data_IF_656979641923
#
_entry.id   IF_656979641923
#
_cell.length_a   1.000
_cell.length_b   1.000
_cell.length_c   1.000
_cell.angle_alpha   90.00
_cell.angle_beta   90.00
_cell.angle_gamma   90.00
#
_symmetry.space_group_name_H-M   'P 1'
#
loop_
_entity.id
_entity.type
_entity.pdbx_description
1 polymer ?
#
# COMPACT_ATOMS: atom_id res chain seq x y z
N UNK A 1 -8.68 -67.19 47.27
CA UNK A 1 -8.66 -65.55 46.30
C UNK A 1 -8.46 -64.30 46.96
N UNK A 2 -8.79 -64.11 48.40
CA UNK A 2 -8.52 -62.93 49.17
C UNK A 2 -6.97 -62.36 49.38
N UNK A 3 -6.15 -64.03 49.28
CA UNK A 3 -4.70 -64.14 49.66
C UNK A 3 -4.16 -63.52 48.04
N UNK A 4 -5.17 -64.41 46.90
CA UNK A 4 -4.53 -63.67 45.56
C UNK A 4 -4.12 -61.93 45.53
N UNK A 5 -5.27 -61.54 45.68
CA UNK A 5 -5.34 -59.77 45.47
C UNK A 5 -4.63 -59.16 46.46
N UNK A 6 -4.07 -59.42 47.54
CA UNK A 6 -3.54 -59.24 48.57
C UNK A 6 -2.15 -59.17 48.14
N UNK A 7 -1.51 -59.91 47.53
CA UNK A 7 -0.35 -60.09 47.00
C UNK A 7 -0.03 -59.50 45.64
N UNK A 8 -1.23 -59.29 44.35
CA UNK A 8 -1.40 -58.45 43.68
C UNK A 8 -0.85 -56.84 44.61
N UNK A 9 -1.86 -56.27 44.93
CA UNK A 9 -1.92 -55.09 45.23
C UNK A 9 -0.89 -54.94 46.10
N UNK A 10 0.07 -55.81 47.38
CA UNK A 10 1.15 -55.58 47.25
C UNK A 10 2.62 -54.68 46.28
N UNK A 11 2.87 -55.79 45.19
CA UNK A 11 3.26 -55.85 44.48
C UNK A 11 3.48 -54.58 43.32
N UNK A 12 2.45 -54.30 42.88
CA UNK A 12 2.30 -52.66 42.74
C UNK A 12 2.18 -51.74 43.14
N UNK A 13 2.35 -51.73 44.67
CA UNK A 13 2.84 -50.75 45.29
C UNK A 13 4.22 -50.83 45.33
N UNK A 14 4.71 -51.64 45.55
CA UNK A 14 6.25 -51.79 45.44
C UNK A 14 7.07 -51.70 44.42
N UNK A 15 6.38 -51.45 43.46
CA UNK A 15 6.91 -51.08 41.51
C UNK A 15 6.70 -49.42 41.37
N UNK A 16 5.76 -48.76 42.14
CA UNK A 16 5.27 -47.20 42.70
C UNK A 16 6.30 -46.96 43.35
N UNK A 17 7.06 -47.38 43.98
CA UNK A 17 7.82 -46.95 45.26
C UNK A 17 9.32 -46.75 44.43
N UNK A 18 9.66 -47.92 43.91
CA UNK A 18 11.06 -48.48 43.12
C UNK A 18 10.78 -46.95 42.27
N UNK A 19 9.76 -46.87 41.41
CA UNK A 19 9.60 -45.89 40.53
C UNK A 19 9.93 -44.63 40.74
N UNK A 20 9.32 -43.59 42.19
CA UNK A 20 9.65 -42.46 42.56
C UNK A 20 11.08 -42.85 43.50
N UNK A 21 11.99 -43.88 43.37
CA UNK A 21 13.24 -43.69 44.50
C UNK A 21 14.25 -43.60 43.31
N UNK A 22 13.73 -44.23 42.23
CA UNK A 22 14.87 -43.95 40.62
C UNK A 22 14.62 -42.82 40.46
N UNK A 23 13.25 -42.07 40.21
CA UNK A 23 13.24 -40.72 39.84
C UNK A 23 14.07 -39.58 40.81
N UNK A 24 13.90 -39.69 41.81
CA UNK A 24 14.27 -38.98 43.27
C UNK A 24 15.82 -39.41 42.66
N UNK A 25 16.92 -40.22 42.44
CA UNK A 25 17.96 -40.69 42.00
C UNK A 25 18.50 -40.30 40.92
N UNK A 26 18.06 -39.64 40.11
CA UNK A 26 17.86 -38.79 38.54
C UNK A 26 18.01 -37.62 39.16
N UNK A 27 17.71 -37.15 39.76
CA UNK A 27 17.68 -35.45 39.85
C UNK A 27 19.35 -35.22 41.30
N UNK A 28 20.06 -36.12 42.17
CA UNK A 28 20.81 -36.26 42.96
C UNK A 28 22.29 -36.17 42.04
N UNK A 29 22.62 -35.93 40.75
CA UNK A 29 23.80 -36.43 40.20
C UNK A 29 23.84 -35.56 39.06
N UNK A 30 24.04 -34.31 39.46
CA UNK A 30 24.72 -32.41 38.66
C UNK A 30 25.71 -32.21 39.77
N UNK A 31 26.32 -31.97 39.89
CA UNK A 31 27.40 -30.89 40.26
C UNK A 31 28.72 -30.72 39.80
N UNK A 32 29.25 -29.64 39.77
CA UNK A 32 29.49 -28.96 38.18
C UNK A 32 30.90 -29.66 37.73
N UNK A 33 31.03 -29.64 36.02
CA UNK A 33 31.69 -29.72 36.16
C UNK A 33 32.50 -28.12 35.51
N UNK A 34 33.81 -27.72 36.02
CA UNK A 34 34.34 -26.59 35.69
C UNK A 34 35.45 -27.04 35.03
N UNK A 35 35.22 -26.66 33.63
CA UNK A 35 35.86 -26.99 32.63
C UNK A 35 36.30 -25.36 31.90
N UNK A 36 37.74 -25.00 32.18
CA UNK A 36 38.59 -24.16 31.27
C UNK A 36 38.44 -23.05 30.53
N UNK A 37 38.57 -21.71 31.08
CA UNK A 37 38.87 -20.21 30.54
C UNK A 37 38.97 -20.69 29.25
N UNK A 38 38.26 -20.92 28.13
CA UNK A 38 38.29 -20.65 26.47
C UNK A 38 36.73 -20.45 26.19
N UNK A 39 36.98 -18.55 25.67
CA UNK A 39 35.52 -18.37 25.73
C UNK A 39 34.83 -18.96 24.28
N UNK A 40 33.78 -19.27 24.21
CA UNK A 40 33.24 -19.45 22.86
C UNK A 40 32.81 -18.38 22.25
N UNK A 41 33.60 -17.74 21.87
CA UNK A 41 33.05 -16.40 20.93
C UNK A 41 31.33 -16.46 21.41
N UNK A 42 30.58 -15.94 22.43
CA UNK A 42 29.03 -15.83 21.62
C UNK A 42 29.05 -14.80 20.12
N UNK A 43 28.65 -15.88 19.46
CA UNK A 43 28.27 -15.33 18.18
C UNK A 43 27.04 -14.75 18.55
N UNK A 44 27.27 -13.39 18.89
CA UNK A 44 26.21 -12.34 18.35
C UNK A 44 26.19 -11.98 16.74
N UNK A 45 25.19 -13.16 17.06
CA UNK A 45 24.33 -12.87 15.53
C UNK A 45 24.71 -11.30 14.72
N UNK A 46 25.65 -11.11 14.24
CA UNK A 46 25.75 -9.42 13.76
C UNK A 46 24.59 -9.04 13.23
N UNK A 47 24.05 -8.24 13.95
CA UNK A 47 22.71 -7.89 13.31
C UNK A 47 22.55 -7.42 11.80
N UNK A 48 21.38 -8.31 11.34
CA UNK A 48 21.25 -8.46 9.85
C UNK A 48 21.13 -7.29 9.41
N UNK A 49 22.21 -7.22 8.25
CA UNK A 49 22.52 -5.79 7.76
C UNK A 49 21.33 -5.09 6.80
N UNK A 50 20.44 -4.17 6.98
CA UNK A 50 19.36 -3.71 6.52
C UNK A 50 19.69 -3.47 5.74
N UNK A 51 18.99 -4.17 4.28
CA UNK A 51 18.91 -4.04 2.85
C UNK A 51 17.86 -3.10 2.58
N UNK A 52 18.24 -1.94 1.41
CA UNK A 52 17.18 -0.41 0.92
C UNK A 52 16.79 -0.98 -0.14
N UNK A 53 14.91 -1.15 -0.03
CA UNK A 53 14.84 -0.67 -1.09
C UNK A 53 14.70 0.92 -1.89
N UNK A 54 15.64 0.53 -3.27
CA UNK A 54 15.87 1.81 -3.18
C UNK A 54 14.74 2.43 -4.12
N UNK A 55 14.25 3.88 -3.76
CA UNK A 55 13.11 4.71 -5.00
C UNK A 55 13.84 5.56 -6.01
N UNK A 56 15.42 6.33 -5.38
CA UNK A 56 15.51 6.69 -6.24
C UNK A 56 17.36 7.31 -5.91
N UNK A 57 18.36 7.07 -6.53
CA UNK A 57 19.64 8.01 -6.52
C UNK A 57 20.06 7.03 -4.65
N UNK A 58 20.37 7.68 -3.98
CA UNK A 58 20.78 7.12 -2.42
C UNK A 58 19.10 7.29 -1.93
N UNK A 59 18.30 7.29 -1.87
CA UNK A 59 17.11 7.38 -1.19
C UNK A 59 16.36 5.92 -1.29
N UNK A 60 15.83 5.65 -0.02
CA UNK A 60 15.21 4.48 -0.29
C UNK A 60 14.90 4.22 1.73
N UNK A 61 13.62 2.89 1.37
CA UNK A 61 13.29 2.18 2.96
C UNK A 61 13.86 1.08 2.94
N UNK A 62 13.59 0.64 3.89
CA UNK A 62 13.29 -0.64 4.53
C UNK A 62 12.07 -1.24 5.22
N UNK A 63 11.37 -2.83 5.36
CA UNK A 63 10.64 -3.07 6.00
C UNK A 63 11.20 -4.37 6.81
N UNK A 64 12.46 -4.40 7.00
CA UNK A 64 13.14 -5.42 7.87
C UNK A 64 12.34 -5.26 9.48
N UNK A 65 12.56 -6.42 10.26
CA UNK A 65 12.51 -6.67 11.62
C UNK A 65 10.89 -5.61 11.67
N UNK A 66 10.36 -5.84 11.05
CA UNK A 66 8.87 -5.22 11.23
C UNK A 66 8.49 -3.80 12.05
N UNK A 67 9.60 -2.73 10.97
CA UNK A 67 10.05 -1.26 11.39
C UNK A 67 9.63 -0.85 9.65
N UNK A 68 9.25 0.28 9.67
CA UNK A 68 9.29 1.52 8.58
C UNK A 68 10.51 2.28 8.86
N UNK A 69 12.03 1.67 8.12
CA UNK A 69 13.17 2.66 8.25
C UNK A 69 13.28 3.48 6.78
N UNK A 70 14.03 4.35 6.49
CA UNK A 70 14.10 4.97 5.66
C UNK A 70 16.07 6.04 5.61
N UNK A 71 15.97 5.88 4.42
CA UNK A 71 17.33 6.24 4.12
C UNK A 71 17.43 7.08 3.10
N UNK A 72 18.84 8.17 3.47
CA UNK A 72 19.26 8.77 2.00
C UNK A 72 20.74 8.49 1.83
N UNK A 73 20.99 7.79 2.11
CA UNK A 73 22.98 7.45 1.42
C UNK A 73 22.66 6.44 1.68
N UNK A 74 21.99 5.62 0.63
CA UNK A 74 22.13 4.41 0.65
C UNK A 74 22.45 3.32 1.42
N UNK A 75 21.39 3.07 3.10
CA UNK A 75 21.49 2.56 3.74
C UNK A 75 22.70 2.41 5.15
N UNK A 76 23.30 3.43 4.62
CA UNK A 76 24.40 3.99 5.95
C UNK A 76 24.02 4.63 7.06
N UNK A 77 22.59 5.37 6.66
CA UNK A 77 22.27 5.96 8.04
C UNK A 77 20.89 5.45 7.87
N UNK A 78 19.83 5.17 9.43
CA UNK A 78 18.43 5.06 9.15
C UNK A 78 18.01 5.77 10.20
N UNK A 79 16.35 6.15 9.66
CA UNK A 79 15.43 7.12 10.39
C UNK A 79 14.07 6.03 10.19
N UNK A 80 14.11 5.73 12.03
CA UNK A 80 12.30 5.20 11.84
C UNK A 80 11.30 5.84 11.45
N UNK A 81 10.73 5.71 10.66
CA UNK A 81 8.87 6.29 10.60
C UNK A 81 8.23 5.61 11.45
N UNK A 82 7.27 6.76 12.42
CA UNK A 82 6.39 6.57 13.74
C UNK A 82 5.17 5.55 12.99
N UNK A 83 5.42 5.03 12.61
CA UNK A 83 3.75 4.27 11.67
C UNK A 83 4.04 2.29 12.48
N UNK A 84 3.19 1.84 12.78
CA UNK A 84 3.42 0.25 12.59
C UNK A 84 3.20 -0.33 11.28
N UNK A 85 3.94 -1.39 10.37
CA UNK A 85 4.46 -1.46 9.30
C UNK A 85 2.71 -2.22 9.40
N UNK A 86 1.65 -2.58 9.89
CA UNK A 86 0.41 -3.12 9.45
C UNK A 86 -0.27 -2.43 9.40
N UNK A 87 -0.59 -1.23 9.46
CA UNK A 87 -1.41 0.08 9.60
C UNK A 87 -1.07 0.32 7.74
N UNK A 88 0.34 0.08 7.47
CA UNK A 88 0.60 0.55 6.25
C UNK A 88 -0.34 -0.06 5.10
N UNK A 89 -0.90 -1.57 5.52
CA UNK A 89 -1.22 -2.66 4.64
C UNK A 89 -2.66 -2.76 5.20
N UNK A 90 -3.30 -2.17 6.17
CA UNK A 90 -4.30 -2.01 6.61
C UNK A 90 -5.58 -2.50 5.81
N UNK A 91 -6.53 -2.56 5.50
CA UNK A 91 -7.94 -2.60 4.43
C UNK A 91 -7.57 -4.16 4.10
N UNK A 92 -7.97 -4.13 2.54
CA UNK A 92 -8.41 -5.30 1.85
C UNK A 92 -6.95 -5.55 1.02
N UNK A 93 -6.00 -4.84 1.33
CA UNK A 93 -5.01 -5.54 0.35
C UNK A 93 -4.39 -6.70 0.91
N UNK A 94 -3.95 -7.48 -0.53
CA UNK A 94 -3.59 -8.72 -0.59
C UNK A 94 -2.57 -9.15 -1.00
N UNK A 95 -1.96 -8.43 -1.38
CA UNK A 95 -0.17 -8.30 -1.71
C UNK A 95 0.64 -8.28 -0.71
N UNK A 96 2.10 -8.56 -1.48
CA UNK A 96 2.92 -8.89 -0.56
C UNK A 96 3.27 -7.66 0.34
N UNK A 97 3.54 -7.72 1.47
CA UNK A 97 4.18 -6.68 2.46
C UNK A 97 5.73 -6.78 2.88
N UNK A 98 6.52 -7.08 2.09
CA UNK A 98 7.79 -7.21 1.88
C UNK A 98 8.18 -5.21 1.02
N UNK A 99 7.17 -5.03 0.94
CA UNK A 99 7.60 -3.67 -0.31
C UNK A 99 6.15 -2.79 0.17
N UNK A 100 6.74 -1.67 0.01
CA UNK A 100 5.51 -0.56 0.15
C UNK A 100 4.74 -0.99 -1.02
N UNK A 101 3.63 -0.76 -0.42
CA UNK A 101 2.22 -0.35 -1.90
C UNK A 101 2.90 1.04 -2.26
N UNK A 102 2.50 1.09 -3.85
CA UNK A 102 3.14 1.80 -5.23
C UNK A 102 1.68 2.69 -4.70
N UNK A 103 1.88 4.07 -5.16
CA UNK A 103 1.23 5.40 -4.92
C UNK A 103 0.83 5.60 -2.97
N UNK A 104 1.22 4.95 -2.45
CA UNK A 104 0.70 5.07 -1.50
C UNK A 104 1.78 5.70 0.15
N UNK A 105 3.06 6.63 -1.02
CA UNK A 105 3.49 7.10 -0.38
C UNK A 105 4.09 8.04 -1.27
N UNK A 106 5.21 9.01 -0.38
CA UNK A 106 6.03 9.98 -1.31
C UNK A 106 7.60 9.71 -0.80
N UNK A 107 8.54 9.20 -1.23
CA UNK A 107 9.68 9.34 -0.54
C UNK A 107 11.38 10.17 -1.60
N UNK A 108 11.10 11.41 -1.30
CA UNK A 108 12.28 12.24 -1.97
C UNK A 108 12.75 12.98 -1.12
N UNK A 109 14.15 13.88 -1.77
CA UNK A 109 14.83 14.80 -0.91
C UNK A 109 13.92 15.51 0.25
N UNK A 110 12.95 15.80 -0.47
CA UNK A 110 12.12 17.07 0.46
C UNK A 110 11.04 16.72 1.06
N UNK A 111 10.27 15.53 0.78
CA UNK A 111 9.11 15.17 1.22
C UNK A 111 9.13 13.62 1.70
N UNK A 112 8.64 12.86 3.26
CA UNK A 112 8.84 11.93 2.86
C UNK A 112 6.81 11.30 3.15
N UNK A 113 6.11 10.96 2.62
CA UNK A 113 5.02 11.07 3.47
C UNK A 113 4.33 9.16 3.23
N UNK A 114 3.72 9.41 4.16
CA UNK A 114 3.32 7.95 4.13
C UNK A 114 1.31 7.56 4.54
N UNK A 115 1.11 7.21 3.45
CA UNK A 115 -1.10 6.84 4.07
C UNK A 115 -0.88 5.56 4.73
N UNK A 116 -1.51 5.59 6.14
CA UNK A 116 -1.74 4.55 7.00
C UNK A 116 -2.93 4.54 7.38
N UNK A 117 -3.46 3.64 8.14
CA UNK A 117 -4.86 3.00 8.25
C UNK A 117 -4.72 2.49 9.62
N UNK A 118 -5.41 2.93 10.50
CA UNK A 118 -6.09 2.78 11.68
C UNK A 118 -7.61 2.49 11.74
N UNK A 119 -8.14 3.50 13.08
CA UNK A 119 -9.53 3.62 12.82
C UNK A 119 -10.47 4.91 11.65
N UNK A 120 -8.78 5.43 11.23
CA UNK A 120 -8.83 6.75 10.40
C UNK A 120 -7.77 6.59 9.12
N UNK A 121 -8.00 7.12 8.33
CA UNK A 121 -6.86 7.31 7.12
C UNK A 121 -5.91 8.65 7.72
N UNK A 122 -4.58 8.35 7.98
CA UNK A 122 -3.84 9.37 7.84
C UNK A 122 -2.67 9.34 6.78
N UNK A 123 -2.11 10.53 7.02
CA UNK A 123 -0.97 10.81 6.48
C UNK A 123 -0.07 11.50 7.46
N UNK A 124 1.05 10.96 7.34
CA UNK A 124 2.51 11.01 8.38
C UNK A 124 3.37 11.70 7.43
N UNK A 125 3.82 12.85 7.40
CA UNK A 125 5.39 13.50 6.88
C UNK A 125 6.39 13.91 7.26
N UNK A 126 7.23 14.19 6.69
CA UNK A 126 8.19 14.72 7.05
C UNK A 126 9.29 15.05 5.97
N UNK A 127 9.40 16.70 6.28
CA UNK A 127 10.40 17.74 5.15
C UNK A 127 11.96 18.00 5.85
N UNK A 128 12.01 17.09 6.68
CA UNK A 128 13.77 17.12 6.88
C UNK A 128 14.61 15.93 7.40
N UNK A 129 13.93 14.65 6.48
CA UNK A 129 14.88 13.67 6.34
C UNK A 129 14.44 12.71 7.57
N UNK A 130 13.41 13.23 8.32
CA UNK A 130 12.79 12.04 9.02
C UNK A 130 13.10 12.63 10.73
N UNK A 131 13.73 13.90 10.68
CA UNK A 131 14.15 14.43 12.14
C UNK A 131 12.50 15.12 13.11
N UNK A 132 11.64 15.34 11.99
CA UNK A 132 10.50 15.68 12.97
C UNK A 132 9.52 14.92 11.71
N UNK A 133 8.30 14.84 12.13
CA UNK A 133 7.06 14.09 11.96
C UNK A 133 5.69 15.04 11.89
N UNK A 134 4.95 15.07 11.08
CA UNK A 134 3.59 15.73 11.42
C UNK A 134 2.85 14.74 10.97
N UNK A 135 1.59 14.16 11.45
CA UNK A 135 1.15 13.58 11.18
C UNK A 135 -0.75 14.55 10.74
N UNK A 136 -1.67 14.43 10.00
CA UNK A 136 -3.16 14.73 9.52
C UNK A 136 -3.85 13.29 9.39
N UNK A 137 -5.07 13.89 9.81
CA UNK A 137 -5.84 12.68 9.86
C UNK A 137 -7.03 13.79 8.16
N UNK A 138 -7.01 12.63 7.47
CA UNK A 138 -7.81 12.48 5.70
C UNK A 138 -9.13 11.77 6.14
N UNK A 139 -9.30 11.36 7.00
CA UNK A 139 -10.56 10.87 6.84
C UNK A 139 -10.92 9.57 7.86
N UNK A 140 -12.33 11.05 9.13
CA UNK A 140 -12.38 9.95 10.13
C UNK A 140 -12.23 8.33 10.39
N UNK A 141 -13.63 7.87 9.50
CA UNK A 141 -14.12 6.72 9.94
C UNK A 141 -13.69 5.92 8.61
N UNK A 142 -12.53 5.37 8.69
CA UNK A 142 -11.96 4.47 7.64
C UNK A 142 -12.46 3.27 7.35
N UNK A 143 -13.32 2.92 6.08
CA UNK A 143 -14.05 1.67 5.79
C UNK A 143 -12.90 0.74 5.44
N UNK A 144 -12.83 -0.36 5.09
CA UNK A 144 -12.01 -1.52 4.36
C UNK A 144 -11.59 -1.01 3.52
N UNK A 145 -10.57 -0.20 3.45
CA UNK A 145 -9.53 0.08 2.43
C UNK A 145 -8.92 -0.66 0.82
N UNK A 146 -9.28 -0.48 -0.33
CA UNK A 146 -8.87 -1.48 -1.24
C UNK A 146 -7.65 -0.18 -1.86
N UNK A 147 -8.10 0.84 -2.13
CA UNK A 147 -7.10 1.82 -3.05
C UNK A 147 -6.83 3.00 -2.43
N UNK A 148 -5.71 3.41 -2.30
CA UNK A 148 -5.07 4.61 -1.71
C UNK A 148 -3.99 4.85 -2.66
N UNK A 149 -3.56 6.60 -2.64
CA UNK A 149 -3.04 7.20 -3.51
C UNK A 149 -3.03 8.38 -2.53
N UNK A 150 -1.44 9.17 -2.82
CA UNK A 150 -1.13 10.24 -2.13
C UNK A 150 -0.26 10.87 -3.22
N UNK A 151 -0.58 12.27 -3.48
CA UNK A 151 0.70 12.99 -4.79
C UNK A 151 0.43 14.29 -4.36
N UNK A 152 1.84 14.86 -4.56
CA UNK A 152 1.73 16.36 -4.14
C UNK A 152 2.56 17.32 -5.46
N UNK A 153 1.70 17.92 -6.02
CA UNK A 153 1.96 18.67 -7.65
C UNK A 153 2.94 20.02 -6.98
N UNK A 154 3.00 20.46 -5.61
CA UNK A 154 4.00 21.11 -5.26
C UNK A 154 3.98 21.45 -3.97
N UNK A 155 4.66 22.22 -2.82
CA UNK A 155 4.84 22.51 -1.67
C UNK A 155 3.54 22.52 -0.44
N UNK A 156 2.45 23.28 -1.73
CA UNK A 156 1.28 23.40 -1.12
C UNK A 156 -0.10 22.41 -1.02
N UNK A 157 0.26 21.94 -2.44
CA UNK A 157 -0.94 21.52 -3.44
C UNK A 157 -1.24 19.98 -3.11
N UNK A 158 -1.80 19.24 -2.55
CA UNK A 158 -1.59 17.56 -3.00
C UNK A 158 -3.28 17.16 -2.59
N UNK A 159 -3.23 15.83 -2.68
CA UNK A 159 -3.90 15.06 -2.96
C UNK A 159 -4.01 13.95 -2.51
N UNK A 160 -5.11 13.18 -2.05
CA UNK A 160 -5.45 11.50 -1.49
C UNK A 160 -6.20 10.91 -2.27
N UNK A 161 -6.32 9.73 -2.66
CA UNK A 161 -7.43 9.34 -3.28
C UNK A 161 -7.69 7.98 -2.76
N UNK A 162 -8.72 7.92 -2.00
CA UNK A 162 -8.94 6.17 -1.60
C UNK A 162 -10.43 5.74 -2.26
N UNK A 163 -10.45 4.38 -2.24
CA UNK A 163 -11.54 3.46 -2.48
C UNK A 163 -11.12 2.49 -1.15
N UNK A 164 -13.03 1.69 -0.88
CA UNK A 164 -13.12 1.07 -0.51
C UNK A 164 -14.64 0.00 0.26
N UNK A 165 -15.03 -0.19 1.27
CA UNK A 165 -16.56 -1.07 1.44
C UNK A 165 -17.00 -1.48 -0.06
N UNK A 166 -16.51 -2.61 -0.39
CA UNK A 166 -17.04 -3.26 -1.26
C UNK A 166 -18.00 -4.23 -1.55
N UNK A 167 -19.13 -4.03 -1.88
CA UNK A 167 -20.67 -4.79 -2.33
C UNK A 167 -20.76 -4.92 -3.36
N UNK A 168 -21.32 -6.44 -4.01
CA UNK A 168 -21.38 -6.10 -4.86
C UNK A 168 -20.92 -5.88 -6.36
N UNK A 169 -20.40 -5.86 -6.86
CA UNK A 169 -19.34 -4.99 -7.69
C UNK A 169 -19.12 -3.54 -7.41
N UNK A 170 -20.07 -2.69 -6.45
CA UNK A 170 -19.78 -1.44 -6.04
C UNK A 170 -18.88 -0.97 -4.74
N UNK A 171 -18.48 0.14 -4.96
CA UNK A 171 -17.48 0.70 -4.27
C UNK A 171 -17.72 1.96 -3.68
N UNK A 172 -17.46 2.30 -2.26
CA UNK A 172 -17.30 3.86 -1.99
C UNK A 172 -15.96 3.92 -2.25
N UNK A 173 -15.82 5.80 -2.93
CA UNK A 173 -14.52 6.40 -3.20
C UNK A 173 -14.69 7.67 -3.17
N UNK A 174 -13.52 8.12 -2.87
CA UNK A 174 -13.41 9.94 -2.37
C UNK A 174 -12.29 10.21 -2.96
N UNK A 175 -12.07 11.96 -3.62
CA UNK A 175 -10.69 12.08 -3.56
C UNK A 175 -10.75 13.31 -2.10
N UNK A 176 -9.27 13.70 -1.78
CA UNK A 176 -9.26 14.46 -0.76
C UNK A 176 -8.18 15.30 -1.15
N UNK A 177 -8.14 16.88 -0.97
CA UNK A 177 -7.51 17.49 -1.57
C UNK A 177 -6.60 18.60 -0.18
N UNK A 178 -5.51 19.07 -0.52
CA UNK A 178 -4.58 20.35 0.71
C UNK A 178 -4.39 21.62 -0.54
N UNK A 179 -4.35 22.67 0.17
CA UNK A 179 -3.92 23.79 -0.26
C UNK A 179 -2.58 24.15 1.09
N UNK A 180 -2.26 23.52 1.85
CA UNK A 180 -1.55 24.13 3.32
C UNK A 180 0.02 23.12 3.40
N UNK A 181 -0.08 21.70 2.17
CA UNK A 181 1.03 20.73 2.10
C UNK A 181 1.11 19.72 3.25
N UNK A 182 -0.38 19.65 3.04
CA UNK A 182 -1.13 18.28 3.84
C UNK A 182 -1.52 18.44 5.17
N UNK A 183 -1.51 19.72 5.92
CA UNK A 183 -2.02 19.99 7.14
C UNK A 183 -3.50 19.68 7.56
N UNK A 184 -4.01 20.09 6.90
CA UNK A 184 -5.40 19.82 6.39
C UNK A 184 -6.09 19.24 5.10
N UNK A 185 -7.23 18.30 5.18
CA UNK A 185 -7.64 17.95 3.89
C UNK A 185 -8.96 18.53 3.69
N UNK A 186 -9.70 18.32 2.45
CA UNK A 186 -11.01 18.70 1.77
C UNK A 186 -11.41 17.50 1.54
N UNK A 187 -12.53 17.29 1.67
CA UNK A 187 -13.04 15.92 0.75
C UNK A 187 -13.42 16.55 -0.01
N UNK A 188 -13.61 16.06 -1.55
CA UNK A 188 -14.52 16.55 -2.90
C UNK A 188 -15.95 16.50 -3.14
N UNK A 189 -16.89 16.44 -3.74
CA UNK A 189 -18.22 16.02 -3.87
C UNK A 189 -17.83 14.69 -4.63
N UNK A 190 -19.13 14.07 -4.48
CA UNK A 190 -19.56 12.70 -5.03
C UNK A 190 -19.24 12.77 -6.95
N UNK A 191 -18.64 11.68 -7.19
CA UNK A 191 -18.54 11.96 -8.78
C UNK A 191 -20.02 11.32 -8.92
N UNK A 192 -20.74 10.61 -8.95
CA UNK A 192 -21.83 10.45 -9.03
C UNK A 192 -22.16 8.70 -9.64
N UNK A 193 -21.09 7.77 -9.36
CA UNK A 193 -20.57 6.73 -9.58
C UNK A 193 -20.37 5.48 -8.73
N UNK A 194 -20.41 4.83 -8.11
CA UNK A 194 -20.23 3.36 -7.45
C UNK A 194 -19.34 2.40 -7.92
N UNK A 195 -18.90 2.32 -9.20
CA UNK A 195 -18.01 1.63 -10.32
C UNK A 195 -16.78 1.32 -9.08
N UNK A 196 -16.19 0.51 -9.05
CA UNK A 196 -14.47 0.27 -8.90
C UNK A 196 -13.50 1.27 -9.24
N UNK A 197 -12.91 2.06 -8.62
CA UNK A 197 -12.44 3.17 -8.86
C UNK A 197 -10.63 2.37 -9.37
N UNK A 198 -10.54 2.66 -10.55
CA UNK A 198 -9.50 2.13 -11.33
C UNK A 198 -7.81 3.29 -10.91
N UNK A 199 -8.22 4.28 -11.16
CA UNK A 199 -7.00 5.64 -10.88
C UNK A 199 -7.66 6.70 -10.72
N UNK A 200 -6.75 7.48 -10.28
CA UNK A 200 -6.98 8.80 -10.37
C UNK A 200 -5.78 10.42 -9.65
N UNK A 201 -6.00 11.40 -9.83
CA UNK A 201 -4.98 12.40 -10.06
C UNK A 201 -5.41 13.89 -10.78
N UNK A 202 -4.52 14.50 -9.82
CA UNK A 202 -4.72 16.25 -10.41
C UNK A 202 -3.41 16.37 -11.18
N UNK A 203 -3.68 17.31 -12.12
CA UNK A 203 -2.78 17.56 -13.42
C UNK A 203 -2.51 19.05 -12.56
N UNK A 204 -3.28 19.89 -12.07
CA UNK A 204 -3.08 21.42 -11.58
C UNK A 204 -4.34 21.29 -9.98
N UNK A 205 -4.49 22.56 -9.44
CA UNK A 205 -5.10 22.66 -8.11
C UNK A 205 -6.24 22.97 -8.89
N UNK A 206 -6.89 22.86 -10.00
CA UNK A 206 -8.26 22.74 -10.06
C UNK A 206 -9.11 21.55 -10.98
N UNK A 207 -8.02 21.16 -11.57
CA UNK A 207 -8.11 19.69 -12.71
C UNK A 207 -7.60 18.67 -11.99
N UNK A 208 -8.42 17.67 -12.48
CA UNK A 208 -8.55 16.46 -11.66
C UNK A 208 -9.00 15.28 -12.32
N UNK A 209 -9.11 13.92 -11.72
CA UNK A 209 -9.89 13.21 -12.56
C UNK A 209 -9.96 11.67 -11.72
N UNK A 210 -11.06 11.18 -11.92
CA UNK A 210 -11.19 9.92 -11.65
C UNK A 210 -11.33 9.23 -12.31
N UNK A 211 -10.90 7.92 -13.11
CA UNK A 211 -10.92 6.83 -13.79
C UNK A 211 -12.00 5.40 -12.88
N UNK A 212 -12.85 4.72 -13.26
CA UNK A 212 -13.71 3.96 -12.97
C UNK A 212 -14.27 2.39 -13.75
N UNK A 213 -14.64 1.32 -13.27
CA UNK A 213 -14.88 0.23 -14.28
C UNK A 213 -13.45 -0.82 -14.37
N UNK A 214 -13.13 -1.34 -13.33
CA UNK A 214 -12.62 -2.19 -13.49
C UNK A 214 -12.88 -3.80 -13.92
N UNK A 215 -14.55 -4.03 -13.87
CA UNK A 215 -15.31 -5.20 -13.93
C UNK A 215 -15.85 -5.26 -14.84
N UNK A 216 -15.21 -5.81 -16.18
CA UNK A 216 -15.91 -5.91 -17.47
C UNK A 216 -16.23 -4.72 -17.83
N UNK A 217 -15.25 -3.34 -18.20
CA UNK A 217 -15.81 -2.64 -18.97
C UNK A 217 -15.65 -1.96 -20.11
N UNK A 218 -17.23 -1.77 -20.59
CA UNK A 218 -17.14 -1.49 -22.49
C UNK A 218 -16.41 -0.04 -23.10
N UNK A 219 -16.90 0.58 -21.84
CA UNK A 219 -16.42 2.17 -22.26
C UNK A 219 -15.46 2.71 -21.31
N UNK A 220 -14.65 3.84 -21.51
CA UNK A 220 -14.19 4.32 -20.19
C UNK A 220 -15.23 5.44 -19.25
N UNK A 221 -15.00 4.77 -18.28
CA UNK A 221 -16.40 5.82 -16.81
C UNK A 221 -14.90 6.56 -16.58
N UNK A 222 -15.06 8.14 -17.26
CA UNK A 222 -14.24 9.23 -16.67
C UNK A 222 -14.57 10.10 -16.14
N UNK A 223 -14.38 10.56 -14.92
CA UNK A 223 -14.87 11.64 -14.59
C UNK A 223 -13.66 13.23 -14.41
N UNK A 224 -14.21 14.16 -14.80
CA UNK A 224 -13.32 15.42 -14.34
C UNK A 224 -13.72 16.34 -13.49
N UNK A 225 -13.00 17.36 -12.67
CA UNK A 225 -13.32 18.15 -12.22
C UNK A 225 -12.56 19.56 -12.87
N UNK A 226 -12.96 20.70 -12.76
CA UNK A 226 -12.22 21.58 -13.24
C UNK A 226 -12.29 23.06 -12.17
N UNK A 227 -13.04 22.35 -11.10
CA UNK A 227 -13.32 23.65 -9.85
C UNK A 227 -12.94 22.80 -8.35
N UNK A 228 -11.54 22.41 -8.03
CA UNK A 228 -10.76 21.94 -7.34
C UNK A 228 -11.62 20.80 -6.76
N UNK A 229 -12.59 19.79 -7.42
CA UNK A 229 -13.54 19.06 -6.62
C UNK A 229 -14.64 19.42 -6.06
N UNK A 230 -15.45 20.61 -6.38
CA UNK A 230 -16.41 21.06 -6.07
C UNK A 230 -17.31 20.08 -6.81
N UNK A 231 -17.27 20.29 -8.22
CA UNK A 231 -18.18 19.08 -9.02
C UNK A 231 -17.14 18.17 -10.02
N UNK A 232 -18.23 17.40 -10.38
CA UNK A 232 -17.13 16.31 -11.35
C UNK A 232 -18.48 15.89 -12.23
N UNK A 233 -17.87 15.82 -13.37
CA UNK A 233 -18.64 15.57 -15.05
C UNK A 233 -18.10 14.29 -15.75
N UNK A 234 -18.60 13.86 -15.93
CA UNK A 234 -18.81 12.40 -17.25
C UNK A 234 -17.88 13.23 -18.11
N UNK A 235 -16.32 12.80 -18.32
CA UNK A 235 -16.05 13.07 -19.63
C UNK A 235 -16.45 12.10 -20.98
N UNK A 236 -16.17 12.51 -22.30
CA UNK A 236 -16.40 11.95 -23.27
C UNK A 236 -15.08 11.32 -23.96
N UNK A 237 -15.23 10.22 -25.07
CA UNK A 237 -13.89 10.05 -25.96
C UNK A 237 -15.01 9.51 -26.78
N UNK A 238 -13.96 10.27 -28.04
CA UNK A 238 -14.15 9.97 -29.58
C UNK A 238 -13.45 8.66 -29.88
N UNK A 239 -13.66 7.37 -29.52
CA UNK A 239 -13.06 6.03 -30.18
C UNK A 239 -13.20 5.78 -31.83
N UNK A 240 -12.52 5.72 -32.30
CA UNK A 240 -12.88 4.88 -33.86
C UNK A 240 -13.42 3.62 -33.49
N UNK A 241 -14.03 3.27 -34.34
CA UNK A 241 -14.93 2.14 -34.78
C UNK A 241 -14.39 0.60 -34.44
N UNK A 242 -13.04 0.58 -34.75
CA UNK A 242 -12.14 -0.18 -35.01
C UNK A 242 -11.32 -0.61 -33.51
N UNK A 243 -11.47 0.21 -32.65
CA UNK A 243 -11.05 -0.17 -31.22
C UNK A 243 -12.59 0.25 -30.08
N UNK A 244 -13.59 -0.20 -30.45
CA UNK A 244 -14.87 -0.33 -29.58
C UNK A 244 -14.71 -1.48 -28.77
N UNK A 245 -14.53 -1.04 -27.32
CA UNK A 245 -14.61 -2.22 -26.46
C UNK A 245 -12.74 -2.22 -26.26
N UNK A 246 -12.06 -1.73 -26.71
CA UNK A 246 -10.38 -2.14 -26.57
C UNK A 246 -10.02 -0.89 -25.86
N UNK A 247 -10.18 0.07 -25.75
CA UNK A 247 -9.23 1.15 -24.94
C UNK A 247 -10.42 1.67 -23.95
N UNK A 248 -10.57 1.28 -22.85
CA UNK A 248 -11.67 1.01 -21.92
C UNK A 248 -11.27 1.70 -20.28
N UNK A 249 -9.97 1.17 -20.05
CA UNK A 249 -9.93 1.67 -18.67
C UNK A 249 -8.75 3.29 -18.78
N UNK A 250 -8.67 4.17 -18.34
CA UNK A 250 -7.86 5.87 -18.29
C UNK A 250 -7.05 5.56 -17.16
N UNK A 251 -5.79 6.08 -17.70
CA UNK A 251 -4.94 6.28 -16.70
C UNK A 251 -4.80 7.92 -16.16
N UNK A 252 -3.74 8.54 -15.03
CA UNK A 252 -4.11 9.87 -15.25
C UNK A 252 -3.40 10.60 -16.39
N UNK A 253 -4.29 11.70 -16.72
CA UNK A 253 -4.09 12.41 -17.56
C UNK A 253 -2.66 13.30 -17.53
N UNK A 254 -1.84 13.82 -18.38
CA UNK A 254 -0.31 14.58 -18.60
C UNK A 254 -0.65 15.59 -19.38
N UNK A 255 -0.02 16.61 -18.92
CA UNK A 255 0.73 17.71 -19.61
C UNK A 255 1.29 17.46 -21.16
N UNK A 256 0.83 17.75 -21.91
CA UNK A 256 2.07 17.67 -23.24
C UNK A 256 1.89 18.38 -24.30
N UNK A 257 2.36 19.28 -24.60
CA UNK A 257 2.47 20.15 -25.94
C UNK A 257 1.40 21.25 -25.34
N UNK A 258 0.68 22.17 -24.30
CA UNK A 258 0.08 22.81 -23.98
C UNK A 258 -1.35 22.22 -23.98
N UNK A 259 -1.43 20.99 -24.21
CA UNK A 259 -3.15 20.11 -24.35
C UNK A 259 -2.63 19.18 -22.53
N UNK A 260 -4.24 18.27 -22.84
CA UNK A 260 -3.41 17.17 -21.76
C UNK A 260 -3.71 15.59 -22.85
N UNK A 261 -2.67 14.57 -22.41
CA UNK A 261 -3.00 13.43 -22.81
C UNK A 261 -3.32 12.76 -21.49
N UNK A 262 -3.77 11.57 -22.90
CA UNK A 262 -4.31 10.21 -21.37
C UNK A 262 -4.34 9.11 -21.79
N UNK A 263 -3.62 7.93 -21.72
CA UNK A 263 -3.35 6.78 -21.93
C UNK A 263 -4.50 5.61 -21.24
N UNK A 264 -5.37 4.90 -22.26
CA UNK A 264 -6.52 3.72 -22.05
C UNK A 264 -5.90 2.65 -22.42
N UNK A 265 -5.90 1.81 -21.43
CA UNK A 265 -5.44 0.50 -21.00
C UNK A 265 -7.03 -0.49 -21.73
N UNK A 266 -6.36 -1.75 -22.15
CA UNK A 266 -7.44 -2.36 -22.23
C UNK A 266 -8.19 -2.74 -21.39
N UNK A 267 -8.67 -2.64 -20.39
CA UNK A 267 -8.98 -3.51 -19.21
C UNK A 267 -8.52 -4.87 -18.30
N UNK A 268 -9.49 -5.66 -18.20
CA UNK A 268 -8.43 -6.84 -17.38
C UNK A 268 -8.51 -8.19 -18.27
N UNK A 269 -9.52 -7.71 -19.29
CA UNK A 269 -10.20 -9.03 -20.63
C UNK A 269 -9.19 -8.89 -21.57
N UNK A 270 -8.93 -7.58 -21.81
CA UNK A 270 -8.20 -6.92 -23.35
C UNK A 270 -7.28 -7.74 -23.54
N UNK A 271 -7.29 -8.16 -24.88
CA UNK A 271 -5.84 -8.95 -25.53
C UNK A 271 -5.53 -8.23 -27.14
N UNK A 272 -6.14 -7.63 -27.69
CA UNK A 272 -6.04 -6.55 -29.01
C UNK A 272 -4.26 -6.39 -28.55
N UNK A 273 -3.58 -6.74 -29.83
CA UNK A 273 -2.25 -6.95 -30.00
C UNK A 273 -1.43 -7.33 -28.60
N UNK A 274 -2.45 -8.73 -28.45
CA UNK A 274 -1.75 -9.32 -27.50
C UNK A 274 -1.36 -8.74 -25.86
N UNK A 275 -2.23 -7.16 -25.58
CA UNK A 275 -2.29 -6.21 -24.58
C UNK A 275 -1.24 -5.67 -24.27
N UNK A 276 -0.17 -5.53 -25.13
CA UNK A 276 1.20 -5.01 -25.62
C UNK A 276 0.61 -3.31 -25.85
N UNK A 277 -0.24 -2.96 -26.43
CA UNK A 277 -0.59 -1.54 -26.68
C UNK A 277 -1.82 -0.29 -25.72
N UNK A 278 -1.84 0.28 -25.74
CA UNK A 278 -2.25 1.42 -25.01
C UNK A 278 -2.93 2.38 -25.80
N UNK A 279 -4.36 2.87 -25.71
CA UNK A 279 -4.40 3.85 -26.90
C UNK A 279 -4.27 5.24 -26.69
N UNK A 280 -3.19 6.41 -27.01
CA UNK A 280 -3.26 7.76 -26.53
C UNK A 280 -4.41 8.38 -27.13
N UNK A 281 -5.12 9.36 -26.07
CA UNK A 281 -6.05 10.38 -26.17
C UNK A 281 -5.56 11.63 -25.73
N UNK A 282 -6.28 12.75 -26.88
CA UNK A 282 -5.78 14.15 -26.17
C UNK A 282 -7.13 14.93 -26.07
N UNK A 283 -6.44 16.11 -25.66
CA UNK A 283 -7.93 16.83 -24.83
C UNK A 283 -7.68 18.14 -25.15
N UNK A 284 -7.94 19.04 -25.44
CA UNK A 284 -7.99 20.42 -26.30
C UNK A 284 -8.95 21.17 -25.03
N UNK A 285 -10.32 20.78 -24.52
CA UNK A 285 -10.93 21.29 -23.58
C UNK A 285 -10.54 20.95 -22.02
N UNK A 286 -9.73 21.34 -21.96
CA UNK A 286 -9.30 20.92 -20.44
C UNK A 286 -9.58 19.25 -20.14
N UNK A 287 -9.92 18.63 -20.89
CA UNK A 287 -10.38 17.34 -20.22
C UNK A 287 -11.92 16.71 -20.47
N UNK A 288 -12.29 17.69 -20.73
CA UNK A 288 -13.94 17.10 -21.32
C UNK A 288 -14.19 15.91 -22.33
N UNK A 289 -13.48 16.45 -23.36
CA UNK A 289 -13.36 15.63 -24.54
C UNK A 289 -12.02 15.10 -25.10
N UNK A 290 -12.31 13.98 -25.51
CA UNK A 290 -10.59 13.56 -26.01
C UNK A 290 -10.71 12.45 -27.02
N UNK A 291 -9.87 12.43 -27.90
CA UNK A 291 -9.74 12.45 -29.28
C UNK A 291 -8.73 11.41 -29.23
N UNK A 292 -9.01 10.39 -30.35
CA UNK A 292 -7.33 9.45 -30.17
C UNK A 292 -6.94 9.78 -31.17
N UNK A 293 -5.44 9.22 -30.90
CA UNK A 293 -4.25 9.65 -31.60
C UNK A 293 -3.52 8.88 -32.27
N UNK A 294 -3.58 7.54 -31.20
CA UNK A 294 -2.58 6.69 -31.56
C UNK A 294 -2.69 5.16 -30.87
N UNK A 295 -1.91 4.21 -31.16
CA UNK A 295 -1.87 2.85 -30.47
C UNK A 295 0.03 3.27 -29.79
N UNK A 296 0.11 3.44 -28.90
CA UNK A 296 1.59 3.36 -27.83
C UNK A 296 2.03 2.01 -27.37
N UNK A 297 3.13 1.64 -27.29
CA UNK A 297 3.50 0.70 -26.28
C UNK A 297 3.32 0.96 -24.92
N UNK A 298 2.38 -0.43 -24.30
CA UNK A 298 1.87 -0.76 -22.88
C UNK A 298 3.15 -0.70 -21.69
N UNK A 299 4.47 -0.34 -21.99
CA UNK A 299 5.92 -0.09 -21.40
C UNK A 299 6.17 1.57 -20.97
N UNK A 300 5.04 2.46 -22.26
CA UNK A 300 5.33 3.51 -22.42
C UNK A 300 4.40 4.33 -21.30
#
# INVERSE_FOLDING_TARGET
MKNLMIVVSSLVILILLISIFQYEKSFDETQPMQEDISSPSKNRERPESLQPTIVTDSIGYTLQNNELKITYDNGQEWVTVPVEVEQLFSGEYNGNKTELMNDSFILTDKRASFIYIEDSIKLITSHDKGVTWQESTIYQHAPAIRFRKVDFLNEKFGYVIVSGDRTMSQEWSAAFITNDGGKTWRETAYPGTTRLLYNGGFVDENTGFLSYGIINPEEPDFYITSDAGFSWNKATFSIPEKFAKVFVTAEVPFKEDGHLAVLLNQGPNGDYMGGKVKGKFVSFDRGLSWEFTSEVASNE
#
